data_IF_916183998399
#
_entry.id   IF_916183998399
#
_cell.length_a   1.000
_cell.length_b   1.000
_cell.length_c   1.000
_cell.angle_alpha   90.00
_cell.angle_beta   90.00
_cell.angle_gamma   90.00
#
_symmetry.space_group_name_H-M   'P 1'
#
loop_
_entity.id
_entity.type
_entity.pdbx_description
1 polymer ?
#
# COMPACT_ATOMS: atom_id res chain seq x y z
N UNK A 1 22.97 19.37 -8.34
CA UNK A 1 22.67 19.78 -7.11
C UNK A 1 22.78 18.89 -6.03
N UNK A 2 23.74 18.75 -5.15
CA UNK A 2 22.98 18.05 -3.61
C UNK A 2 21.78 18.68 -2.67
N UNK A 3 20.78 18.22 -2.53
CA UNK A 3 19.59 18.48 -2.43
C UNK A 3 18.53 17.94 -1.47
N UNK A 4 18.91 16.62 0.01
CA UNK A 4 18.34 16.25 0.84
C UNK A 4 17.21 17.14 1.37
N UNK A 5 15.95 17.20 1.10
CA UNK A 5 14.93 17.93 1.46
C UNK A 5 14.56 17.53 2.75
N UNK A 6 13.89 17.80 3.93
CA UNK A 6 13.55 17.56 5.12
C UNK A 6 11.83 17.06 5.12
N UNK A 7 12.49 15.81 5.63
CA UNK A 7 11.08 14.96 5.95
C UNK A 7 10.79 15.34 7.63
N UNK A 8 9.11 15.43 7.45
CA UNK A 8 7.93 16.03 8.06
C UNK A 8 8.17 17.50 9.02
N UNK A 9 9.14 18.04 8.07
CA UNK A 9 9.44 19.39 9.14
C UNK A 9 9.01 20.66 7.21
N UNK A 10 8.13 21.40 7.26
CA UNK A 10 8.81 22.87 7.04
C UNK A 10 9.22 23.29 8.23
N UNK A 11 10.78 23.68 8.24
CA UNK A 11 11.52 24.09 9.13
C UNK A 11 12.01 25.66 8.33
N UNK A 12 11.78 26.80 9.01
CA UNK A 12 12.26 28.00 8.22
C UNK A 12 14.09 27.69 8.43
N UNK A 13 14.06 28.23 7.40
CA UNK A 13 15.83 28.25 6.86
C UNK A 13 16.48 26.41 6.70
N UNK A 14 15.37 25.97 6.72
CA UNK A 14 14.97 24.42 5.90
C UNK A 14 16.56 24.05 4.74
N UNK A 15 16.23 25.34 3.93
CA UNK A 15 16.94 25.11 2.34
C UNK A 15 17.96 25.93 2.75
N UNK A 16 18.79 26.43 3.59
CA UNK A 16 19.98 26.71 4.07
C UNK A 16 20.65 25.70 4.87
N UNK A 17 19.84 25.02 5.75
CA UNK A 17 20.56 24.13 6.39
C UNK A 17 21.03 22.86 5.15
N UNK A 18 20.24 22.65 4.74
CA UNK A 18 20.61 21.48 4.00
C UNK A 18 21.45 22.39 2.57
N UNK A 19 21.87 23.00 2.16
CA UNK A 19 22.87 23.80 1.62
C UNK A 19 24.42 23.78 2.26
N UNK A 20 23.82 24.30 3.49
CA UNK A 20 25.41 24.32 4.82
C UNK A 20 25.87 23.14 5.02
N UNK A 21 24.81 22.27 5.14
CA UNK A 21 25.21 20.43 5.08
C UNK A 21 26.17 19.88 4.40
N UNK A 22 25.67 20.47 2.43
CA UNK A 22 26.00 19.51 1.93
C UNK A 22 25.89 18.30 1.46
N UNK A 23 24.85 17.91 2.13
CA UNK A 23 24.78 16.27 2.43
C UNK A 23 23.14 15.72 2.60
N UNK A 24 23.44 14.52 2.10
CA UNK A 24 21.70 13.50 1.55
C UNK A 24 21.69 12.96 3.36
N UNK A 25 20.15 13.65 4.15
CA UNK A 25 20.21 12.25 5.54
C UNK A 25 18.59 12.96 5.44
N UNK A 26 18.49 12.11 6.72
CA UNK A 26 16.75 11.85 7.00
C UNK A 26 16.67 12.75 8.17
N UNK A 27 15.55 13.80 8.06
CA UNK A 27 15.74 14.87 9.08
C UNK A 27 13.82 14.87 10.04
N UNK A 28 14.30 14.46 10.96
CA UNK A 28 12.77 15.10 11.66
C UNK A 28 12.65 16.12 12.82
N UNK A 29 11.72 16.67 12.41
CA UNK A 29 10.94 17.35 13.85
C UNK A 29 9.85 17.16 14.68
N UNK A 30 9.71 17.12 15.72
CA UNK A 30 8.39 17.02 16.07
C UNK A 30 7.59 17.79 16.07
N UNK A 31 5.95 17.80 16.42
CA UNK A 31 5.29 18.88 16.20
C UNK A 31 3.79 18.49 17.08
N UNK A 32 3.27 19.42 17.51
CA UNK A 32 2.07 19.37 18.50
C UNK A 32 2.50 19.87 19.76
N UNK A 33 1.60 19.64 20.74
CA UNK A 33 1.75 20.46 22.03
C UNK A 33 2.26 19.41 23.70
N UNK A 34 1.67 18.40 23.38
CA UNK A 34 1.80 16.99 23.88
C UNK A 34 3.95 16.84 24.08
N UNK A 35 4.36 17.10 25.16
CA UNK A 35 5.62 16.43 25.25
C UNK A 35 5.84 14.76 25.32
N UNK A 36 5.49 14.18 25.81
CA UNK A 36 5.09 12.46 25.79
C UNK A 36 4.82 12.12 24.39
N UNK A 37 4.04 13.30 23.10
CA UNK A 37 3.58 12.47 22.61
C UNK A 37 4.90 12.65 21.24
N UNK A 38 5.54 13.95 21.55
CA UNK A 38 6.68 14.40 20.72
C UNK A 38 7.52 13.31 20.90
N UNK A 39 7.74 12.89 22.33
CA UNK A 39 9.04 11.97 22.57
C UNK A 39 8.65 10.51 21.39
N UNK A 40 7.46 9.73 21.89
CA UNK A 40 6.89 8.43 21.00
C UNK A 40 7.62 8.58 19.84
N UNK A 41 7.02 9.71 19.09
CA UNK A 41 7.27 9.83 17.64
C UNK A 41 8.41 10.29 17.12
N UNK A 42 9.48 10.71 18.26
CA UNK A 42 11.01 10.67 17.63
C UNK A 42 11.70 9.20 17.69
N UNK A 43 11.26 8.78 18.61
CA UNK A 43 11.97 7.45 18.94
C UNK A 43 11.28 6.64 17.56
N UNK A 44 9.93 6.41 17.10
CA UNK A 44 9.68 5.91 15.94
C UNK A 44 10.34 6.28 14.99
N UNK A 45 10.37 7.46 14.66
CA UNK A 45 10.99 8.23 13.45
C UNK A 45 12.46 7.73 13.33
N UNK A 46 12.95 7.71 14.53
CA UNK A 46 14.26 6.79 14.45
C UNK A 46 14.72 5.67 14.36
N UNK A 47 13.55 4.76 14.96
CA UNK A 47 13.44 2.94 14.92
C UNK A 47 12.90 2.29 13.67
N UNK A 48 11.71 3.48 13.01
CA UNK A 48 10.88 2.62 12.05
C UNK A 48 11.32 3.87 10.68
N UNK A 49 12.42 4.75 10.60
CA UNK A 49 12.49 4.87 9.03
C UNK A 49 14.05 5.56 9.15
N UNK A 50 15.08 5.15 9.91
CA UNK A 50 16.43 5.22 10.15
C UNK A 50 16.38 7.24 9.77
N UNK A 51 16.08 7.67 10.46
CA UNK A 51 16.59 9.35 10.99
C UNK A 51 18.12 9.46 11.06
N UNK A 52 19.07 10.15 10.32
CA UNK A 52 19.87 10.37 11.23
C UNK A 52 19.84 11.57 12.12
N UNK A 53 19.09 13.11 11.94
CA UNK A 53 19.16 14.48 12.62
C UNK A 53 18.15 14.49 13.27
N UNK A 54 17.86 14.53 14.23
CA UNK A 54 16.36 14.82 15.26
C UNK A 54 16.87 16.69 15.37
N UNK A 55 15.76 17.27 14.57
CA UNK A 55 16.07 19.03 14.66
C UNK A 55 14.93 19.08 15.50
N UNK A 56 15.43 19.69 16.92
CA UNK A 56 14.36 20.47 17.80
C UNK A 56 14.40 22.22 18.36
N UNK A 57 13.25 22.41 17.65
CA UNK A 57 13.16 24.29 18.08
C UNK A 57 12.98 23.80 19.48
N UNK A 58 13.09 25.45 20.48
CA UNK A 58 12.43 26.02 21.27
C UNK A 58 11.04 26.11 20.94
N UNK A 59 9.97 26.01 21.50
CA UNK A 59 8.83 26.68 21.21
C UNK A 59 7.96 27.75 22.30
N UNK A 60 7.22 27.83 23.13
CA UNK A 60 6.51 28.27 23.87
C UNK A 60 6.87 27.80 25.32
N UNK A 61 7.61 27.07 25.36
CA UNK A 61 8.25 25.56 26.42
C UNK A 61 9.34 26.82 27.21
N UNK A 62 9.57 26.81 28.05
CA UNK A 62 10.66 27.28 29.47
C UNK A 62 11.95 27.00 29.12
N UNK A 63 13.04 27.22 29.20
CA UNK A 63 14.48 26.41 28.77
C UNK A 63 14.69 25.17 29.93
N UNK A 64 14.14 25.41 30.89
CA UNK A 64 14.22 24.12 31.29
C UNK A 64 13.89 22.97 31.29
N UNK A 65 12.26 23.27 30.79
CA UNK A 65 11.26 22.34 29.82
C UNK A 65 11.95 21.48 29.41
N UNK A 66 12.22 22.62 27.92
CA UNK A 66 13.45 22.22 26.82
C UNK A 66 14.38 21.31 27.19
N UNK A 67 15.24 21.96 28.14
CA UNK A 67 15.97 20.89 28.34
C UNK A 67 16.12 19.22 28.76
N UNK A 68 14.63 19.57 29.90
CA UNK A 68 14.45 18.40 30.46
C UNK A 68 13.52 17.27 29.10
N UNK A 69 13.27 18.28 28.04
CA UNK A 69 12.79 17.46 27.22
C UNK A 69 13.96 16.77 26.18
N UNK A 70 15.07 17.70 26.32
CA UNK A 70 15.97 17.12 25.28
C UNK A 70 16.62 15.45 25.73
N UNK A 71 16.61 15.88 27.58
CA UNK A 71 17.77 14.96 27.89
C UNK A 71 16.04 13.57 27.91
N UNK A 72 15.18 13.67 28.04
CA UNK A 72 14.10 12.35 27.84
C UNK A 72 14.02 11.84 26.57
N UNK A 73 14.61 12.93 24.71
CA UNK A 73 14.78 12.12 24.10
C UNK A 73 16.28 11.17 24.31
N UNK A 74 17.43 12.30 24.74
CA UNK A 74 18.79 11.28 25.15
C UNK A 74 18.28 9.71 25.56
N UNK A 75 17.91 9.83 26.60
CA UNK A 75 17.90 8.89 27.38
C UNK A 75 17.16 7.77 26.55
N UNK A 76 15.87 8.15 26.04
CA UNK A 76 14.77 7.31 25.25
C UNK A 76 15.66 6.37 24.16
N UNK A 77 16.67 7.59 23.65
CA UNK A 77 17.29 6.85 22.23
C UNK A 77 18.13 5.92 22.90
N UNK A 78 18.86 6.24 23.98
CA UNK A 78 20.05 5.05 24.63
C UNK A 78 19.86 4.03 25.17
N UNK A 79 18.28 4.15 25.87
CA UNK A 79 17.59 3.17 26.07
C UNK A 79 16.89 1.65 24.88
N UNK A 80 17.26 2.12 23.76
CA UNK A 80 16.98 1.79 22.80
C UNK A 80 18.33 1.60 21.67
N UNK A 81 19.57 1.72 22.36
CA UNK A 81 20.60 0.96 21.64
C UNK A 81 21.24 1.82 20.48
N UNK A 82 20.71 3.14 20.81
CA UNK A 82 21.12 4.23 19.83
C UNK A 82 22.28 5.37 20.19
N UNK A 83 23.10 5.54 19.72
CA UNK A 83 24.40 6.93 19.73
C UNK A 83 24.06 7.59 19.40
N UNK A 84 24.31 9.13 20.25
CA UNK A 84 23.87 9.83 20.06
C UNK A 84 25.53 10.58 19.32
N UNK A 85 26.04 10.81 17.70
CA UNK A 85 27.61 11.29 17.27
C UNK A 85 26.79 11.81 16.14
N UNK A 86 28.18 12.01 15.38
CA UNK A 86 28.45 13.10 14.19
C UNK A 86 27.97 12.09 12.93
N UNK A 87 26.62 12.41 12.40
CA UNK A 87 25.92 11.81 11.18
C UNK A 87 27.13 11.69 10.11
N UNK A 88 26.93 10.54 9.44
CA UNK A 88 27.40 10.32 7.96
C UNK A 88 26.28 10.94 6.83
N UNK A 89 27.23 11.28 5.93
CA UNK A 89 25.67 11.16 4.42
C UNK A 89 25.37 9.89 4.09
N UNK A 90 24.37 9.99 3.97
CA UNK A 90 23.63 8.69 3.04
C UNK A 90 24.45 8.70 1.49
N UNK A 91 25.17 7.30 0.95
CA UNK A 91 25.30 7.02 -0.13
C UNK A 91 24.58 7.60 -1.15
N UNK A 92 24.63 8.10 -1.82
CA UNK A 92 24.24 8.66 -3.71
C UNK A 92 24.40 7.08 -4.11
N UNK A 93 22.63 6.84 -4.60
CA UNK A 93 22.29 5.32 -4.62
C UNK A 93 21.23 5.93 -5.83
N UNK A 94 21.25 5.46 -7.05
CA UNK A 94 20.63 5.13 -8.33
C UNK A 94 19.63 4.59 -8.79
N UNK A 95 20.19 2.79 -7.62
CA UNK A 95 19.87 1.60 -8.32
C UNK A 95 20.56 1.32 -9.39
N UNK A 96 21.05 -0.44 -9.21
CA UNK A 96 21.05 -0.78 -10.36
C UNK A 96 20.58 -0.55 -11.53
N UNK A 97 21.02 -0.03 -13.19
CA UNK A 97 20.72 -0.15 -13.91
C UNK A 97 20.04 -1.40 -14.69
N UNK A 98 20.59 -2.63 -14.61
CA UNK A 98 20.07 -3.56 -15.13
C UNK A 98 19.24 -4.06 -14.25
N UNK A 99 18.85 -4.29 -12.86
CA UNK A 99 17.81 -4.69 -12.20
C UNK A 99 16.46 -4.28 -12.12
N UNK A 100 16.95 -2.61 -12.61
CA UNK A 100 15.69 -2.04 -13.18
C UNK A 100 15.12 -1.86 -14.54
N UNK A 101 16.35 -2.59 -15.40
CA UNK A 101 15.20 -2.51 -16.40
C UNK A 101 14.62 -3.97 -16.72
N UNK A 102 15.33 -5.23 -15.90
CA UNK A 102 14.39 -6.33 -15.72
C UNK A 102 13.05 -6.16 -15.01
N UNK A 103 12.81 -5.27 -13.83
CA UNK A 103 12.27 -5.15 -13.16
C UNK A 103 10.77 -4.33 -13.80
N UNK A 104 11.23 -3.29 -14.35
CA UNK A 104 10.17 -2.48 -15.73
C UNK A 104 9.54 -3.57 -16.54
N UNK A 105 10.90 -4.12 -17.37
CA UNK A 105 10.11 -5.53 -18.31
C UNK A 105 9.11 -6.60 -17.75
N UNK A 106 9.42 -7.01 -16.70
CA UNK A 106 8.77 -7.56 -16.34
C UNK A 106 7.00 -6.98 -15.75
N UNK A 107 7.13 -5.62 -15.26
CA UNK A 107 6.02 -5.01 -15.08
C UNK A 107 5.15 -4.64 -15.99
N UNK A 108 6.23 -4.66 -17.30
CA UNK A 108 5.39 -4.07 -18.61
C UNK A 108 4.71 -5.33 -18.62
N UNK A 109 5.22 -6.45 -18.69
CA UNK A 109 4.94 -7.94 -19.12
C UNK A 109 3.52 -8.20 -18.60
N UNK A 110 3.52 -8.03 -17.21
CA UNK A 110 2.92 -8.11 -16.55
C UNK A 110 0.96 -7.25 -16.95
N UNK A 111 1.62 -5.99 -17.22
CA UNK A 111 0.65 -5.34 -17.93
C UNK A 111 -0.37 -5.59 -19.11
N UNK A 112 0.58 -6.05 -19.90
CA UNK A 112 0.27 -6.30 -21.20
C UNK A 112 -0.86 -7.77 -21.23
N UNK A 113 -0.62 -8.70 -19.86
CA UNK A 113 -1.24 -9.68 -19.33
C UNK A 113 -2.49 -9.54 -19.65
N UNK A 114 -2.50 -8.25 -18.33
CA UNK A 114 -3.41 -7.58 -17.69
C UNK A 114 -4.51 -7.30 -18.64
N UNK A 115 -3.69 -6.44 -20.08
CA UNK A 115 -4.89 -5.63 -21.19
C UNK A 115 -5.21 -7.16 -22.21
N UNK A 116 -4.49 -8.23 -22.07
CA UNK A 116 -5.01 -9.43 -22.95
C UNK A 116 -6.23 -10.19 -22.11
N UNK A 117 -5.89 -9.86 -20.59
CA UNK A 117 -7.36 -10.58 -20.03
C UNK A 117 -8.42 -9.25 -20.21
N UNK A 118 -8.51 -8.11 -20.52
CA UNK A 118 -9.77 -7.28 -20.63
C UNK A 118 -9.68 -7.36 -22.00
N UNK A 119 -9.27 -6.84 -23.16
CA UNK A 119 -9.32 -6.64 -24.01
C UNK A 119 -9.17 -7.73 -24.98
N UNK A 120 -8.97 -8.55 -24.91
CA UNK A 120 -8.44 -9.89 -25.70
C UNK A 120 -7.70 -9.25 -27.23
N UNK A 121 -6.27 -8.94 -26.50
CA UNK A 121 -5.70 -8.58 -27.85
C UNK A 121 -4.87 -9.46 -28.62
N UNK A 122 -4.82 -8.54 -30.08
CA UNK A 122 -4.42 -9.39 -31.41
C UNK A 122 -3.07 -9.54 -31.27
N UNK A 123 -2.30 -10.57 -31.62
CA UNK A 123 -0.84 -10.73 -31.77
C UNK A 123 0.39 -9.93 -32.25
N UNK A 124 -0.37 -8.80 -33.70
CA UNK A 124 -0.06 -8.32 -34.14
C UNK A 124 0.60 -6.90 -32.82
N UNK A 125 -0.58 -6.49 -31.94
CA UNK A 125 -0.77 -5.42 -30.78
C UNK A 125 0.05 -5.98 -30.11
N UNK A 126 0.33 -7.55 -29.17
CA UNK A 126 1.49 -7.83 -28.21
C UNK A 126 2.47 -7.66 -28.67
N UNK A 127 3.11 -7.63 -30.13
CA UNK A 127 4.39 -7.67 -30.45
C UNK A 127 5.00 -6.28 -30.50
N UNK A 128 3.99 -5.20 -31.05
CA UNK A 128 4.45 -3.74 -30.88
C UNK A 128 4.25 -3.60 -29.51
N UNK A 129 2.93 -4.18 -28.76
CA UNK A 129 3.68 -3.58 -27.30
C UNK A 129 4.77 -4.13 -27.05
N UNK A 130 5.57 -5.35 -27.25
CA UNK A 130 6.36 -5.44 -26.69
C UNK A 130 7.89 -4.65 -27.25
N UNK A 131 7.96 -4.56 -28.21
CA UNK A 131 8.99 -3.85 -28.77
C UNK A 131 8.94 -2.52 -27.95
N UNK A 132 7.89 -1.67 -28.44
CA UNK A 132 7.65 -0.13 -27.48
C UNK A 132 7.96 -0.15 -26.04
N UNK A 133 7.61 -1.48 -25.46
CA UNK A 133 7.99 -1.60 -23.48
C UNK A 133 9.61 -1.62 -23.37
N UNK A 134 10.31 -2.41 -24.24
CA UNK A 134 11.40 -2.76 -24.50
C UNK A 134 12.52 -1.17 -24.76
N UNK A 135 11.78 -0.44 -25.68
CA UNK A 135 12.47 0.75 -26.30
C UNK A 135 12.40 1.70 -25.39
N UNK A 136 11.34 1.59 -24.50
CA UNK A 136 11.30 3.15 -24.01
C UNK A 136 11.66 2.83 -22.31
N UNK A 137 12.21 1.01 -21.59
CA UNK A 137 12.54 0.99 -20.62
C UNK A 137 14.23 1.15 -20.59
N UNK A 138 14.71 0.72 -22.06
CA UNK A 138 16.08 1.42 -22.04
C UNK A 138 15.92 3.01 -22.26
N UNK A 139 15.70 3.94 -22.92
CA UNK A 139 15.55 5.20 -23.42
C UNK A 139 15.36 6.00 -22.11
N UNK A 140 14.06 5.80 -21.30
CA UNK A 140 13.74 6.06 -20.23
C UNK A 140 14.26 5.77 -19.20
N UNK A 141 15.18 4.75 -19.04
CA UNK A 141 15.66 4.07 -17.51
C UNK A 141 16.49 5.43 -16.47
N UNK A 142 16.89 6.05 -17.04
CA UNK A 142 17.51 7.55 -15.95
C UNK A 142 16.36 8.13 -15.78
N UNK A 143 15.12 8.48 -16.40
CA UNK A 143 14.03 9.36 -15.89
C UNK A 143 13.34 8.59 -14.48
N UNK A 144 13.24 9.47 -13.67
CA UNK A 144 12.37 9.83 -12.58
C UNK A 144 10.78 9.41 -12.86
N UNK A 145 10.61 9.78 -14.02
CA UNK A 145 9.19 10.03 -14.52
C UNK A 145 8.64 8.85 -15.04
N UNK A 146 9.59 7.91 -15.79
CA UNK A 146 9.75 6.51 -15.98
C UNK A 146 9.44 5.90 -15.06
N UNK A 147 10.12 5.98 -13.69
CA UNK A 147 10.58 4.98 -12.63
C UNK A 147 9.49 5.56 -11.66
N UNK A 148 8.58 6.29 -11.89
CA UNK A 148 7.68 6.46 -10.95
C UNK A 148 6.01 6.20 -11.73
N UNK A 149 6.44 6.31 -13.19
CA UNK A 149 5.43 5.12 -14.25
C UNK A 149 5.18 3.84 -13.55
N UNK A 150 6.23 3.34 -13.84
CA UNK A 150 7.07 1.91 -13.76
C UNK A 150 6.37 1.68 -12.35
N UNK A 151 6.17 2.41 -11.67
CA UNK A 151 5.78 2.03 -9.64
C UNK A 151 4.62 1.89 -9.53
N UNK A 152 3.88 3.07 -10.38
CA UNK A 152 2.26 3.22 -10.25
C UNK A 152 1.89 1.71 -11.30
N UNK A 153 2.66 1.81 -12.12
CA UNK A 153 1.44 0.11 -12.85
C UNK A 153 2.42 -0.92 -12.16
N UNK A 154 2.70 -1.07 -11.32
CA UNK A 154 3.12 -2.39 -10.17
C UNK A 154 2.14 -2.23 -9.47
N UNK A 155 2.10 -1.15 -8.88
CA UNK A 155 0.75 -1.04 -8.12
C UNK A 155 -0.62 -1.11 -8.38
N UNK A 156 -1.07 -1.18 -9.84
CA UNK A 156 -2.18 -1.54 -10.37
C UNK A 156 -2.35 -2.79 -10.84
N UNK A 157 -1.44 -2.93 -11.68
CA UNK A 157 -1.16 -4.63 -12.78
C UNK A 157 -1.35 -5.69 -11.04
N UNK A 158 -0.42 -5.83 -10.51
CA UNK A 158 -0.09 -7.17 -9.61
C UNK A 158 -1.63 -7.52 -9.14
N UNK A 159 -1.95 -6.67 -8.30
CA UNK A 159 -3.38 -6.71 -7.39
C UNK A 159 -4.64 -7.43 -8.15
N UNK A 160 -4.59 -6.96 -9.48
CA UNK A 160 -5.95 -7.09 -10.12
C UNK A 160 -5.54 -8.57 -10.63
N UNK A 161 -4.13 -9.16 -11.64
CA UNK A 161 -4.14 -10.29 -11.74
C UNK A 161 -3.99 -10.79 -10.59
N UNK A 162 -3.71 -10.39 -9.48
CA UNK A 162 -3.64 -11.56 -8.51
C UNK A 162 -5.54 -12.32 -8.26
N UNK A 163 -6.91 -11.05 -8.37
CA UNK A 163 -7.71 -11.82 -8.71
C UNK A 163 -7.89 -12.67 -9.57
N UNK A 164 -7.49 -12.03 -11.41
CA UNK A 164 -7.87 -12.77 -12.06
C UNK A 164 -7.26 -14.07 -12.66
N UNK A 165 -6.49 -14.32 -12.09
CA UNK A 165 -5.86 -15.82 -11.76
C UNK A 165 -6.10 -16.88 -11.35
N UNK A 166 -6.18 -15.92 -9.52
CA UNK A 166 -6.81 -17.15 -8.74
C UNK A 166 -7.99 -17.76 -8.29
N UNK A 167 -8.87 -17.53 -9.41
CA UNK A 167 -10.23 -17.90 -9.44
C UNK A 167 -10.67 -19.71 -9.91
N UNK A 168 -9.37 -20.40 -9.80
CA UNK A 168 -9.46 -21.96 -9.84
C UNK A 168 -10.52 -22.16 -8.40
N UNK A 169 -11.83 -23.05 -8.64
CA UNK A 169 -12.19 -23.72 -7.05
C UNK A 169 -11.18 -24.70 -6.78
N UNK A 170 -10.13 -24.48 -5.51
CA UNK A 170 -9.74 -25.18 -5.02
C UNK A 170 -10.10 -26.46 -4.33
N UNK A 171 -9.77 -28.27 -4.49
CA UNK A 171 -10.30 -28.81 -4.37
C UNK A 171 -10.26 -29.16 -2.33
N UNK A 172 -10.43 -28.17 -1.57
CA UNK A 172 -10.04 -27.52 -0.12
C UNK A 172 -11.62 -27.23 0.77
N UNK A 173 -12.04 -27.76 1.68
CA UNK A 173 -13.00 -27.15 2.60
C UNK A 173 -13.18 -25.39 2.08
N UNK A 174 -14.54 -25.08 2.47
CA UNK A 174 -14.64 -23.66 1.84
C UNK A 174 -13.92 -22.84 2.14
N UNK A 175 -13.42 -22.59 3.73
CA UNK A 175 -13.17 -21.86 4.34
C UNK A 175 -11.38 -22.04 4.61
N UNK A 176 -11.37 -22.98 4.16
CA UNK A 176 -9.74 -23.67 4.21
C UNK A 176 -8.94 -23.00 2.24
N UNK A 177 -10.14 -22.95 1.93
CA UNK A 177 -10.30 -22.65 -0.14
C UNK A 177 -9.81 -21.14 0.15
N UNK A 178 -11.03 -20.33 0.69
CA UNK A 178 -11.25 -18.80 0.94
C UNK A 178 -9.73 -18.37 1.33
N UNK A 179 -9.26 -18.92 2.49
CA UNK A 179 -7.84 -18.36 3.42
C UNK A 179 -7.16 -19.08 2.21
N UNK A 180 -6.84 -20.05 1.78
CA UNK A 180 -5.80 -20.09 0.49
C UNK A 180 -5.37 -19.21 -0.78
N UNK A 181 -6.66 -18.75 -1.25
CA UNK A 181 -7.51 -18.29 -2.04
C UNK A 181 -6.69 -16.63 -1.26
N UNK A 182 -6.92 -16.51 -0.46
CA UNK A 182 -6.38 -14.49 0.59
C UNK A 182 -5.31 -14.94 0.11
N UNK A 183 -4.11 -16.15 0.77
CA UNK A 183 -2.58 -16.31 0.96
C UNK A 183 -1.94 -15.98 -0.53
N UNK A 184 -3.11 -16.51 -1.46
CA UNK A 184 -2.05 -16.25 -2.61
C UNK A 184 -1.93 -15.16 -3.59
N UNK A 185 -3.54 -14.43 -3.30
CA UNK A 185 -3.54 -13.13 -3.29
C UNK A 185 -2.83 -12.05 -2.61
N UNK A 186 -2.67 -12.30 -1.81
CA UNK A 186 -1.54 -11.90 -0.35
C UNK A 186 -0.26 -11.86 -0.99
N UNK A 187 0.18 -12.61 -1.14
CA UNK A 187 1.53 -13.19 -1.76
C UNK A 187 2.17 -12.87 -3.50
N UNK A 188 0.68 -12.35 -4.08
CA UNK A 188 1.09 -11.52 -5.53
C UNK A 188 1.38 -10.27 -5.36
N UNK A 189 0.69 -9.47 -4.73
CA UNK A 189 0.76 -8.58 -4.14
C UNK A 189 1.90 -8.01 -3.30
N UNK A 190 2.15 -8.91 -2.30
CA UNK A 190 3.65 -8.57 -1.55
C UNK A 190 4.50 -8.92 -2.49
N UNK A 191 4.99 -9.50 -3.52
CA UNK A 191 5.66 -9.00 -4.86
C UNK A 191 5.50 -8.13 -5.24
N UNK A 192 4.35 -7.44 -5.76
CA UNK A 192 4.27 -6.45 -6.18
C UNK A 192 4.72 -5.09 -5.64
N UNK A 193 4.83 -5.38 -4.04
CA UNK A 193 4.90 -4.60 -3.00
C UNK A 193 6.70 -4.56 -3.37
N UNK A 194 7.80 -5.71 -3.66
CA UNK A 194 9.22 -6.12 -3.53
C UNK A 194 8.96 -4.96 -4.53
N UNK A 195 8.82 -5.55 -5.92
CA UNK A 195 8.79 -4.86 -7.53
C UNK A 195 8.55 -3.22 -6.98
N UNK A 196 7.77 -2.48 -6.45
CA UNK A 196 7.63 -1.13 -6.14
C UNK A 196 8.99 -0.79 -5.43
N UNK A 197 9.04 -1.61 -4.14
CA UNK A 197 10.19 -1.02 -3.54
C UNK A 197 11.39 -1.01 -4.20
N UNK A 198 11.76 -2.08 -5.46
CA UNK A 198 12.94 -1.88 -5.91
C UNK A 198 13.25 -0.81 -7.30
N UNK A 199 12.10 -0.29 -7.37
CA UNK A 199 12.02 0.39 -8.92
C UNK A 199 12.24 1.75 -7.95
N UNK A 200 11.76 2.28 -6.59
CA UNK A 200 11.75 3.18 -5.97
C UNK A 200 13.37 3.35 -5.12
N UNK A 201 14.24 2.08 -5.19
CA UNK A 201 15.83 2.06 -4.75
C UNK A 201 16.38 2.92 -5.37
N UNK A 202 16.56 4.39 -5.11
CA UNK A 202 17.10 5.74 -4.93
C UNK A 202 17.41 6.35 -4.21
N UNK A 203 18.45 7.13 -3.37
CA UNK A 203 18.70 8.04 -2.36
C UNK A 203 17.39 9.06 -2.32
N UNK A 204 16.76 9.86 -3.37
CA UNK A 204 16.38 10.81 -3.90
C UNK A 204 14.44 10.16 -3.59
N UNK A 205 14.36 9.19 -3.49
CA UNK A 205 13.17 8.65 -2.97
C UNK A 205 12.97 7.95 -1.74
N UNK A 206 14.27 7.51 -1.41
CA UNK A 206 14.59 7.62 0.48
C UNK A 206 14.42 8.96 1.03
N UNK A 207 14.99 9.82 0.47
CA UNK A 207 14.94 11.21 1.64
C UNK A 207 13.98 12.50 0.97
N UNK A 208 12.91 11.82 0.48
CA UNK A 208 11.73 12.22 -0.29
C UNK A 208 12.01 13.53 -1.56
N UNK A 209 13.02 13.88 -1.98
CA UNK A 209 13.55 14.53 -2.84
C UNK A 209 12.24 14.30 -4.33
N UNK A 210 11.81 13.08 -4.47
CA UNK A 210 11.04 12.54 -5.08
C UNK A 210 10.40 11.65 -4.56
N UNK A 211 8.78 11.82 -5.08
CA UNK A 211 7.47 11.64 -4.02
C UNK A 211 6.95 10.44 -4.90
N UNK A 212 6.42 9.31 -4.51
CA UNK A 212 5.51 8.67 -5.29
C UNK A 212 3.96 9.07 -5.12
N UNK A 213 3.84 9.82 -5.46
CA UNK A 213 1.90 10.88 -5.63
C UNK A 213 0.93 9.67 -5.80
N UNK A 214 1.03 8.44 -6.92
CA UNK A 214 0.33 7.49 -7.29
C UNK A 214 -0.58 6.69 -6.07
N UNK A 215 -0.50 7.11 -4.88
CA UNK A 215 -0.92 6.20 -3.84
C UNK A 215 -2.14 6.69 -3.65
N UNK A 216 -2.65 7.96 -4.02
CA UNK A 216 -4.13 7.84 -4.38
C UNK A 216 -5.00 7.67 -5.41
N UNK A 217 -4.13 6.93 -6.41
CA UNK A 217 -4.79 6.54 -7.83
C UNK A 217 -4.82 5.06 -7.97
N UNK A 218 -3.72 4.58 -6.82
CA UNK A 218 -3.39 2.95 -6.61
C UNK A 218 -4.34 2.77 -5.80
N UNK A 219 -5.58 3.20 -5.30
CA UNK A 219 -6.43 2.91 -4.37
C UNK A 219 -7.91 2.78 -4.98
N UNK A 220 -8.05 3.36 -6.51
CA UNK A 220 -9.31 3.63 -6.79
C UNK A 220 -8.98 2.28 -7.88
N UNK A 221 -7.68 2.67 -8.69
CA UNK A 221 -7.71 1.66 -10.47
C UNK A 221 -8.04 0.78 -10.11
N UNK A 222 -7.63 -0.44 -8.75
CA UNK A 222 -7.53 -1.67 -8.96
C UNK A 222 -8.53 -1.88 -8.68
N UNK A 223 -9.79 -1.70 -7.97
CA UNK A 223 -11.14 -2.06 -7.52
C UNK A 223 -11.90 -1.46 -8.59
N UNK A 224 -11.81 -0.14 -9.14
CA UNK A 224 -12.44 -0.18 -11.10
C UNK A 224 -12.12 -0.92 -12.06
N UNK A 225 -11.08 -1.81 -12.04
CA UNK A 225 -10.73 -2.84 -13.08
C UNK A 225 -11.00 -4.01 -12.77
N UNK A 226 -10.66 -4.40 -11.34
CA UNK A 226 -11.57 -5.87 -10.58
C UNK A 226 -13.25 -5.71 -11.26
N UNK A 227 -13.53 -4.52 -10.48
CA UNK A 227 -15.41 -3.95 -11.24
C UNK A 227 -15.23 -5.01 -12.29
N UNK A 228 -14.95 -4.50 -13.60
CA UNK A 228 -14.56 -4.24 -14.95
C UNK A 228 -14.38 -5.91 -15.34
N UNK A 229 -13.25 -6.48 -14.57
CA UNK A 229 -13.07 -7.60 -14.83
C UNK A 229 -14.24 -8.90 -14.34
N UNK A 230 -14.62 -8.57 -13.08
CA UNK A 230 -15.97 -9.33 -12.72
C UNK A 230 -17.05 -9.34 -12.74
N UNK A 231 -17.89 -8.09 -13.17
CA UNK A 231 -18.73 -8.06 -13.91
C UNK A 231 -18.92 -8.15 -15.33
N UNK A 232 -18.06 -7.69 -16.15
CA UNK A 232 -17.78 -8.41 -17.40
C UNK A 232 -17.44 -9.50 -18.02
N UNK A 233 -17.38 -10.64 -17.30
CA UNK A 233 -17.21 -11.65 -17.43
C UNK A 233 -18.35 -12.24 -17.17
N UNK A 234 -19.06 -13.13 -17.83
CA UNK A 234 -20.36 -13.89 -18.22
C UNK A 234 -21.00 -15.36 -18.73
N UNK A 235 -19.87 -15.30 -19.61
CA UNK A 235 -19.74 -16.59 -20.70
C UNK A 235 -18.67 -16.73 -21.37
N UNK A 236 -17.72 -16.26 -21.44
CA UNK A 236 -16.00 -16.78 -22.17
C UNK A 236 -15.16 -16.61 -21.27
N UNK A 237 -14.01 -17.56 -21.12
CA UNK A 237 -13.12 -17.66 -20.12
C UNK A 237 -12.01 -16.07 -20.54
N UNK A 238 -12.13 -15.89 -21.79
CA UNK A 238 -10.73 -14.61 -22.47
C UNK A 238 -11.32 -13.86 -22.64
N UNK A 239 -12.47 -12.83 -22.90
CA UNK A 239 -12.75 -11.76 -23.32
C UNK A 239 -13.49 -11.12 -22.69
N UNK A 240 -13.16 -9.99 -22.11
CA UNK A 240 -14.28 -8.65 -21.27
C UNK A 240 -14.62 -7.53 -22.28
N UNK A 241 -15.74 -7.57 -23.41
CA UNK A 241 -16.02 -6.74 -24.09
C UNK A 241 -16.86 -5.56 -23.69
N UNK A 242 -15.82 -4.49 -23.68
CA UNK A 242 -15.90 -3.41 -22.58
C UNK A 242 -17.05 -2.69 -23.02
N UNK A 243 -17.80 -2.74 -24.74
CA UNK A 243 -19.04 -2.29 -25.60
C UNK A 243 -20.05 -3.26 -25.18
N UNK A 244 -19.93 -4.48 -24.05
CA UNK A 244 -20.69 -4.63 -23.94
C UNK A 244 -21.10 -4.47 -22.38
N UNK A 245 -20.67 -4.02 -21.55
CA UNK A 245 -20.68 -3.15 -20.54
C UNK A 245 -21.47 -2.15 -20.77
N UNK A 246 -20.89 -1.41 -21.34
CA UNK A 246 -21.93 -0.14 -21.67
C UNK A 246 -22.72 -0.30 -22.46
N UNK A 247 -23.54 -0.98 -23.13
CA UNK A 247 -24.73 -1.60 -23.78
C UNK A 247 -25.56 -2.74 -22.71
N UNK A 248 -25.38 -2.76 -21.87
CA UNK A 248 -25.96 -3.66 -20.01
C UNK A 248 -26.50 -2.49 -19.75
N UNK A 249 -28.12 -2.36 -19.62
CA UNK A 249 -28.77 -2.02 -19.16
C UNK A 249 -28.55 -2.58 -17.33
N UNK A 250 -27.84 -1.39 -16.60
CA UNK A 250 -27.21 -1.08 -15.43
C UNK A 250 -28.55 -1.01 -14.43
N UNK A 251 -28.94 -2.19 -13.90
CA UNK A 251 -30.05 -1.96 -12.74
C UNK A 251 -29.63 -1.11 -11.68
N UNK A 252 -30.45 -0.43 -11.03
CA UNK A 252 -30.23 1.04 -10.41
C UNK A 252 -29.94 0.43 -9.10
N UNK A 253 -29.84 -0.70 -8.54
CA UNK A 253 -29.30 -1.29 -7.43
C UNK A 253 -28.02 -1.34 -8.07
N UNK A 254 -27.29 -1.62 -8.73
CA UNK A 254 -26.16 -1.61 -9.06
C UNK A 254 -25.42 0.13 -8.89
N UNK A 255 -26.37 0.55 -9.29
CA UNK A 255 -25.82 2.35 -9.11
C UNK A 255 -25.34 2.32 -7.82
N UNK A 256 -26.52 2.40 -7.19
CA UNK A 256 -26.92 2.68 -5.40
C UNK A 256 -25.14 1.67 -4.57
N UNK A 257 -24.95 0.67 -4.84
CA UNK A 257 -23.43 0.14 -5.12
C UNK A 257 -22.64 0.87 -5.44
N UNK A 258 -22.24 1.03 -6.51
CA UNK A 258 -21.45 1.76 -7.13
C UNK A 258 -21.33 3.18 -6.39
N UNK A 259 -22.14 3.54 -5.76
CA UNK A 259 -22.29 5.07 -5.03
C UNK A 259 -21.55 4.82 -4.07
N UNK A 260 -21.84 3.70 -3.41
CA UNK A 260 -21.65 3.46 -1.68
C UNK A 260 -20.13 2.72 -1.99
N UNK A 261 -19.51 2.00 -3.05
CA UNK A 261 -18.34 2.14 -3.16
C UNK A 261 -17.35 3.02 -3.12
N UNK A 262 -17.66 4.23 -4.37
CA UNK A 262 -17.15 5.28 -4.28
C UNK A 262 -17.35 6.10 -3.14
N UNK A 263 -17.75 6.14 -2.50
CA UNK A 263 -17.92 6.84 -0.93
C UNK A 263 -17.26 6.51 0.11
N UNK A 264 -16.68 4.95 -0.31
CA UNK A 264 -16.13 4.43 0.54
C UNK A 264 -14.57 4.63 0.35
N UNK A 265 -14.46 4.73 -1.17
CA UNK A 265 -13.08 4.81 -1.58
C UNK A 265 -12.36 6.10 -1.58
N UNK A 266 -13.56 7.51 -1.42
CA UNK A 266 -13.26 8.68 -0.97
C UNK A 266 -13.05 8.80 0.41
N UNK A 267 -13.46 8.16 0.83
CA UNK A 267 -13.32 7.91 2.71
C UNK A 267 -12.06 7.70 2.90
N UNK A 268 -11.65 6.38 2.31
CA UNK A 268 -9.90 5.84 2.57
C UNK A 268 -8.97 6.67 1.83
N UNK A 269 -9.50 7.56 1.39
CA UNK A 269 -8.60 8.76 0.21
C UNK A 269 -8.59 9.64 1.41
N UNK A 270 -9.48 10.14 2.03
CA UNK A 270 -9.57 11.39 3.04
C UNK A 270 -8.75 11.12 4.03
N UNK A 271 -9.19 9.73 4.83
CA UNK A 271 -8.11 8.99 5.59
C UNK A 271 -7.12 9.01 6.07
N UNK A 272 -6.58 8.70 4.07
CA UNK A 272 -5.01 8.40 3.84
C UNK A 272 -4.63 10.08 3.70
N UNK A 273 -5.08 11.36 4.04
CA UNK A 273 -4.41 12.14 3.79
C UNK A 273 -4.13 12.80 5.28
N UNK A 274 -2.69 13.32 5.35
CA UNK A 274 -1.92 13.69 6.58
C UNK A 274 -2.35 15.08 7.37
N UNK A 275 -3.70 15.52 6.67
CA UNK A 275 -4.48 16.65 7.11
C UNK A 275 -5.38 16.47 7.92
N UNK A 276 -6.15 15.14 7.64
CA UNK A 276 -7.64 15.25 7.72
C UNK A 276 -7.69 13.57 8.77
N UNK A 277 -6.98 13.85 10.13
CA UNK A 277 -7.48 12.95 11.12
C UNK A 277 -8.37 12.23 11.60
N UNK A 278 -9.52 12.32 11.02
CA UNK A 278 -10.78 12.05 11.22
C UNK A 278 -10.57 10.29 11.76
N UNK A 279 -9.83 10.44 13.23
CA UNK A 279 -9.91 8.99 13.33
C UNK A 279 -10.70 8.55 14.84
N UNK A 280 -11.57 7.46 14.86
CA UNK A 280 -12.40 7.19 15.86
C UNK A 280 -11.54 6.89 17.40
N UNK A 281 -12.55 7.20 17.96
CA UNK A 281 -11.82 7.31 19.78
C UNK A 281 -10.92 5.57 20.05
N UNK A 282 -11.91 4.84 19.82
CA UNK A 282 -11.35 3.27 20.30
C UNK A 282 -10.52 3.13 19.25
N UNK A 283 -10.29 3.60 17.71
CA UNK A 283 -9.38 3.16 16.94
C UNK A 283 -8.00 3.74 17.57
N UNK A 284 -7.67 4.98 18.23
CA UNK A 284 -6.69 5.01 18.78
C UNK A 284 -6.13 4.23 19.66
N UNK A 285 -7.09 3.71 20.81
CA UNK A 285 -6.47 2.41 21.78
C UNK A 285 -5.90 1.70 20.83
N UNK A 286 -6.72 1.30 20.17
CA UNK A 286 -6.37 -0.09 19.34
C UNK A 286 -5.19 0.39 18.55
N UNK A 287 -4.72 1.22 18.24
CA UNK A 287 -3.45 1.59 18.01
C UNK A 287 -2.50 1.62 18.81
N UNK A 288 -2.48 1.95 19.96
CA UNK A 288 -1.82 1.74 21.59
C UNK A 288 -1.35 0.53 21.86
N UNK A 289 -2.42 -0.52 21.87
CA UNK A 289 -2.62 -1.76 21.69
C UNK A 289 -1.56 -2.32 20.83
N UNK A 290 -1.59 -2.42 19.96
CA UNK A 290 -1.37 -2.67 18.63
C UNK A 290 0.31 -2.17 18.70
N UNK A 291 0.71 -1.52 18.97
CA UNK A 291 2.26 -1.37 19.28
C UNK A 291 2.90 -1.35 20.61
N UNK A 292 2.28 -1.47 21.53
CA UNK A 292 2.72 -2.48 22.63
C UNK A 292 3.30 -3.70 22.37
N UNK A 293 2.18 -4.62 21.19
CA UNK A 293 2.37 -5.68 21.06
C UNK A 293 3.11 -6.17 20.09
N UNK A 294 3.20 -5.96 19.10
CA UNK A 294 3.92 -5.80 17.77
C UNK A 294 4.82 -4.51 17.78
N UNK A 295 6.31 -5.25 17.33
CA UNK A 295 7.14 -4.07 17.29
C UNK A 295 7.25 -3.06 16.34
N UNK A 296 6.27 -3.15 14.75
CA UNK A 296 6.16 -2.52 13.33
C UNK A 296 4.75 -2.61 13.76
N UNK A 297 3.62 -1.84 13.57
CA UNK A 297 2.20 -1.82 13.80
C UNK A 297 1.46 -2.02 12.40
N UNK A 298 1.12 -3.15 12.41
CA UNK A 298 -0.53 -3.47 11.49
C UNK A 298 -1.27 -2.04 10.65
N UNK A 299 -1.49 -2.10 9.98
CA UNK A 299 -2.07 -0.67 9.27
C UNK A 299 -3.67 -1.67 9.95
N UNK A 300 -4.26 -0.74 10.20
CA UNK A 300 -6.14 -0.61 10.61
C UNK A 300 -6.84 -1.05 9.51
N UNK A 301 -6.66 -0.41 8.20
CA UNK A 301 -7.21 -0.77 6.86
C UNK A 301 -6.91 -2.08 6.32
N UNK A 302 -5.92 -2.52 6.49
CA UNK A 302 -5.45 -4.06 6.19
C UNK A 302 -6.40 -4.84 6.40
N UNK A 303 -6.12 -5.15 8.16
CA UNK A 303 -6.81 -6.50 9.31
C UNK A 303 -8.41 -5.90 9.69
N UNK A 304 -8.87 -4.47 9.73
CA UNK A 304 -9.78 -4.18 10.36
C UNK A 304 -11.16 -4.67 8.91
N UNK A 305 -10.86 -4.49 7.88
CA UNK A 305 -11.57 -4.10 6.37
C UNK A 305 -10.98 -4.88 5.07
N UNK A 306 -9.86 -4.82 4.79
CA UNK A 306 -9.05 -5.04 3.69
C UNK A 306 -9.47 -6.75 3.68
N UNK A 307 -8.51 -7.37 4.34
CA UNK A 307 -8.31 -8.98 4.46
C UNK A 307 -9.81 -9.64 5.12
N UNK A 308 -10.56 -9.23 6.05
CA UNK A 308 -11.91 -9.90 6.18
C UNK A 308 -12.99 -9.93 5.25
N UNK A 309 -12.77 -8.56 4.77
CA UNK A 309 -13.68 -8.38 3.54
C UNK A 309 -13.68 -9.57 2.12
N UNK A 310 -12.02 -9.61 2.08
CA UNK A 310 -11.84 -10.37 0.96
C UNK A 310 -12.16 -12.09 0.97
N UNK A 311 -11.84 -12.02 2.55
CA UNK A 311 -11.76 -13.92 2.91
C UNK A 311 -13.64 -14.13 3.24
N UNK A 312 -14.13 -13.16 3.05
CA UNK A 312 -15.98 -13.87 3.24
C UNK A 312 -16.24 -13.54 1.75
N UNK A 313 -15.51 -12.51 0.96
CA UNK A 313 -16.00 -12.76 -0.58
C UNK A 313 -15.98 -13.80 -1.58
N UNK A 314 -14.70 -14.63 -0.93
CA UNK A 314 -13.77 -15.51 -1.36
C UNK A 314 -14.85 -17.35 -0.88
N UNK A 315 -15.15 -16.96 0.33
CA UNK A 315 -15.82 -17.79 0.91
C UNK A 315 -17.77 -17.95 0.46
N UNK A 316 -18.44 -16.73 0.54
CA UNK A 316 -19.69 -16.78 0.21
C UNK A 316 -19.51 -17.16 -1.70
N UNK A 317 -18.62 -16.78 -2.02
CA UNK A 317 -18.23 -16.42 -3.65
C UNK A 317 -18.38 -18.09 -3.96
N UNK A 318 -17.55 -18.93 -3.40
CA UNK A 318 -17.18 -20.76 -3.30
C UNK A 318 -18.32 -21.58 -2.95
N UNK A 319 -19.19 -20.82 -2.02
CA UNK A 319 -20.06 -21.43 -1.14
C UNK A 319 -21.57 -21.62 -2.15
N UNK A 320 -22.12 -20.09 -3.00
CA UNK A 320 -23.34 -19.41 -3.45
C UNK A 320 -23.45 -20.70 -4.53
N UNK A 321 -25.23 -20.53 -4.90
CA UNK A 321 -25.16 -20.91 -6.27
C UNK A 321 -24.90 -19.68 -7.78
N UNK A 322 -25.24 -20.41 -8.42
CA UNK A 322 -24.20 -19.87 -9.55
C UNK A 322 -24.73 -18.35 -9.65
N UNK A 323 -26.19 -18.22 -9.62
CA UNK A 323 -27.28 -16.98 -9.74
C UNK A 323 -26.56 -15.89 -8.37
N UNK A 324 -26.70 -16.45 -7.56
CA UNK A 324 -26.37 -15.74 -6.37
C UNK A 324 -25.03 -15.25 -6.32
N UNK A 325 -24.10 -15.83 -7.12
CA UNK A 325 -22.50 -15.17 -7.07
C UNK A 325 -22.46 -13.49 -7.43
N UNK A 326 -22.85 -13.32 -7.80
CA UNK A 326 -22.93 -11.46 -8.20
C UNK A 326 -23.29 -10.86 -7.17
N UNK A 327 -23.55 -11.54 -5.85
CA UNK A 327 -23.79 -10.63 -4.83
C UNK A 327 -23.17 -10.22 -4.09
N UNK A 328 -22.07 -11.60 -4.19
CA UNK A 328 -20.53 -11.34 -3.21
C UNK A 328 -19.09 -10.83 -4.21
N UNK A 329 -19.57 -10.55 -5.31
CA UNK A 329 -18.23 -9.72 -5.98
C UNK A 329 -17.83 -8.57 -5.27
N UNK A 330 -18.87 -7.89 -4.77
CA UNK A 330 -18.22 -6.32 -3.96
C UNK A 330 -17.43 -6.55 -2.94
N UNK A 331 -17.57 -7.67 -1.86
CA UNK A 331 -16.69 -8.32 -1.09
C UNK A 331 -15.52 -8.28 -1.85
N UNK A 332 -15.12 -8.93 -2.64
CA UNK A 332 -14.11 -9.05 -3.11
C UNK A 332 -12.95 -7.64 -3.54
N UNK A 333 -14.13 -7.05 -4.06
CA UNK A 333 -13.95 -5.44 -4.66
C UNK A 333 -13.42 -4.36 -3.53
N UNK A 334 -13.72 -4.89 -2.28
CA UNK A 334 -13.35 -3.86 -1.15
C UNK A 334 -12.57 -4.40 -0.66
N UNK A 335 -11.91 -5.91 -0.43
CA UNK A 335 -10.67 -6.58 0.04
C UNK A 335 -9.59 -6.09 -0.65
N UNK A 336 -9.91 -6.31 -1.82
CA UNK A 336 -8.61 -5.19 -2.99
C UNK A 336 -8.04 -4.33 -2.31
N UNK A 337 -8.51 -3.13 -1.57
CA UNK A 337 -8.09 -2.30 -0.57
C UNK A 337 -7.26 -2.54 0.21
N UNK A 338 -7.05 -4.10 0.87
CA UNK A 338 -6.15 -4.30 1.94
C UNK A 338 -4.88 -4.72 1.29
N UNK A 339 -5.27 -5.47 -0.25
CA UNK A 339 -3.77 -5.70 -0.86
C UNK A 339 -3.35 -4.42 -1.67
N UNK A 340 -4.20 -3.59 -2.14
CA UNK A 340 -2.92 -2.93 -2.67
C UNK A 340 -2.32 -1.74 -1.11
N UNK A 341 -2.77 -2.00 -0.14
CA UNK A 341 -2.44 -1.17 0.82
C UNK A 341 -0.83 -1.61 1.31
N UNK A 342 -1.49 -3.23 1.23
CA UNK A 342 0.47 -4.09 1.28
C UNK A 342 1.28 -3.34 -0.17
N UNK A 343 0.87 -3.05 -0.77
CA UNK A 343 1.89 -2.38 -2.00
C UNK A 343 2.31 -1.35 -1.84
N UNK A 344 1.40 -0.69 -1.21
CA UNK A 344 1.50 0.55 -0.90
C UNK A 344 2.02 0.83 0.49
N UNK A 345 2.18 -0.18 1.47
CA UNK A 345 3.44 -0.36 2.20
C UNK A 345 4.87 -0.22 1.84
N UNK A 346 4.95 -0.96 1.31
CA UNK A 346 6.64 -0.91 0.47
C UNK A 346 6.83 0.31 -0.38
N UNK A 347 5.54 1.10 -1.22
CA UNK A 347 6.16 2.54 -1.79
C UNK A 347 6.78 3.32 -0.74
N UNK A 348 6.69 2.93 0.54
CA UNK A 348 7.32 3.99 1.62
C UNK A 348 8.78 3.69 1.61
N UNK A 349 9.83 3.64 0.66
CA UNK A 349 11.14 3.07 0.76
C UNK A 349 11.42 3.88 1.52
N UNK A 350 11.51 4.66 2.37
CA UNK A 350 12.23 5.20 3.49
C UNK A 350 11.99 4.55 5.14
N UNK A 351 10.90 3.42 4.90
CA UNK A 351 10.76 2.15 5.87
C UNK A 351 11.76 1.11 5.81
N UNK A 352 12.69 0.52 6.13
CA UNK A 352 13.31 -0.65 5.60
C UNK A 352 12.42 -2.09 5.36
N UNK A 353 13.07 -2.37 4.47
CA UNK A 353 12.07 -3.93 3.81
C UNK A 353 11.88 -4.49 5.18
N UNK A 354 12.34 -4.86 6.04
CA UNK A 354 12.07 -5.86 6.88
C UNK A 354 11.26 -5.11 7.98
N UNK A 355 11.44 -3.80 8.07
CA UNK A 355 9.69 -3.57 8.96
C UNK A 355 8.56 -3.15 8.02
N UNK A 356 8.61 -3.31 6.85
CA UNK A 356 7.39 -3.35 6.01
C UNK A 356 6.92 -4.45 5.56
N UNK A 357 7.97 -5.60 5.41
CA UNK A 357 7.52 -7.23 5.48
C UNK A 357 6.81 -7.74 7.18
N UNK A 358 7.25 -7.01 8.05
CA UNK A 358 6.85 -7.19 9.46
C UNK A 358 5.37 -6.97 9.87
N UNK A 359 5.29 -6.01 9.32
CA UNK A 359 3.77 -4.57 9.44
C UNK A 359 2.61 -5.67 8.03
N UNK A 360 3.27 -5.88 7.66
CA UNK A 360 2.45 -7.02 6.30
C UNK A 360 2.01 -7.99 6.75
N UNK A 361 2.96 -8.96 7.40
CA UNK A 361 2.57 -10.55 8.32
C UNK A 361 1.98 -10.48 8.88
N UNK A 362 1.86 -9.25 9.69
CA UNK A 362 1.06 -8.87 11.13
C UNK A 362 -0.23 -8.60 10.26
N UNK A 363 -0.41 -8.08 9.29
CA UNK A 363 -1.80 -7.33 9.15
C UNK A 363 -2.70 -8.99 7.98
N UNK A 364 -1.82 -9.44 7.58
CA UNK A 364 -2.44 -10.74 6.54
C UNK A 364 -2.98 -11.53 7.96
N UNK A 365 -2.07 -11.76 9.28
CA UNK A 365 -2.44 -12.98 10.27
C UNK A 365 -3.38 -12.40 10.54
N UNK A 366 -3.54 -10.62 11.57
CA UNK A 366 -4.68 -10.32 12.10
C UNK A 366 -6.32 -10.59 10.84
N UNK A 367 -5.74 -10.18 9.76
CA UNK A 367 -7.14 -9.89 8.73
C UNK A 367 -7.18 -11.09 8.51
N UNK A 368 -6.49 -12.68 8.49
CA UNK A 368 -6.76 -14.23 8.43
C UNK A 368 -7.72 -14.44 9.43
N UNK A 369 -7.21 -14.17 10.77
CA UNK A 369 -8.30 -14.21 12.38
C UNK A 369 -9.86 -13.79 12.24
N UNK A 370 -9.42 -12.56 11.85
CA UNK A 370 -10.90 -11.76 11.68
C UNK A 370 -11.86 -12.26 10.87
N UNK A 371 -11.24 -12.46 9.30
CA UNK A 371 -12.07 -13.04 8.23
C UNK A 371 -12.28 -14.71 9.12
N UNK A 372 -11.38 -15.09 9.54
CA UNK A 372 -12.23 -16.66 9.81
C UNK A 372 -13.22 -16.52 11.00
N UNK A 373 -13.27 -15.95 11.71
CA UNK A 373 -14.33 -15.16 13.32
C UNK A 373 -15.23 -14.91 12.74
N UNK A 374 -14.98 -13.68 11.50
CA UNK A 374 -16.67 -13.19 11.11
C UNK A 374 -17.47 -14.62 10.33
N UNK A 375 -16.64 -15.35 9.66
CA UNK A 375 -17.15 -16.80 8.67
C UNK A 375 -18.13 -17.50 9.97
N UNK A 376 -17.37 -17.57 11.22
CA UNK A 376 -17.75 -18.45 12.30
C UNK A 376 -19.04 -18.13 12.19
N UNK A 377 -18.93 -16.69 13.21
CA UNK A 377 -19.89 -15.75 13.52
C UNK A 377 -21.06 -16.04 12.19
N UNK A 378 -21.01 -15.59 11.25
CA UNK A 378 -22.39 -15.85 10.06
C UNK A 378 -23.08 -17.49 10.09
N UNK A 379 -21.50 -18.58 10.40
CA UNK A 379 -22.44 -19.98 11.06
C UNK A 379 -23.29 -20.13 12.12
N UNK A 380 -23.01 -19.45 12.94
CA UNK A 380 -24.16 -19.67 14.13
C UNK A 380 -25.18 -19.02 14.09
N UNK A 381 -25.21 -17.55 13.61
CA UNK A 381 -26.59 -16.52 13.52
C UNK A 381 -26.86 -16.27 12.06
N UNK A 382 -26.65 -16.62 10.67
CA UNK A 382 -26.71 -16.88 9.59
C UNK A 382 -27.10 -15.63 9.11
N UNK A 383 -26.42 -14.04 9.06
CA UNK A 383 -26.50 -13.18 8.73
C UNK A 383 -26.67 -12.78 7.19
N UNK A 384 -25.96 -13.74 6.80
CA UNK A 384 -26.00 -13.60 5.50
C UNK A 384 -26.54 -14.89 4.56
N UNK A 385 -28.05 -15.14 3.90
CA UNK A 385 -28.19 -15.78 3.51
C UNK A 385 -27.64 -16.25 1.74
N UNK A 386 -26.84 -17.45 1.72
CA UNK A 386 -26.15 -17.51 1.02
C UNK A 386 -26.17 -18.54 0.01
N UNK A 387 -27.62 -19.89 0.89
CA UNK A 387 -28.18 -20.68 -0.26
C UNK A 387 -29.11 -20.67 -1.57
#
# INVERSE_FOLDING_TARGET
MAFGTVEFAQIAGAGETAAKLGKTFLCFSPKGKNASVKIKACLRSVRERNVQLVYIHPAEETYSEFLAYAGAIKRGLSENSFRSGKFTALPLWNGDSYSFLFISLATLAGALWLLSVIANTGRQFEIAYVVIALSCSIFFSASTSWRLFIAFLATVTFPVLAISKTWTKPALPPLAGALWLFLKVSFISLLGGVFVSAILSSTDFMVKINTFRGVKLSLILPPALAFVILYGRERSYFSTSLSRLWHKRLEVRHLFFGIGIAVFLLLMILRSSNKMSFVLPFEMEVREALEKFFFARPRFKEFAVGHPLMIMGFYFYAKALKIKKIHFRPLIILGLIGQVSIINTFAHIHSPIGICLFRTVNGIALGALLGALLIAADGFFKFIDHK
#
